data_IF_046337587280
#
_entry.id   IF_046337587280
#
_cell.length_a   1.000
_cell.length_b   1.000
_cell.length_c   1.000
_cell.angle_alpha   90.00
_cell.angle_beta   90.00
_cell.angle_gamma   90.00
#
_symmetry.space_group_name_H-M   'P 1'
#
loop_
_entity.id
_entity.type
_entity.pdbx_description
1 polymer ?
#
# COMPACT_ATOMS: atom_id res chain seq x y z
N UNK A 1 -24.33 -37.23 11.83
CA UNK A 1 -23.90 -36.31 11.78
C UNK A 1 -22.99 -35.36 11.51
N UNK A 2 -23.23 -34.57 10.39
CA UNK A 2 -22.33 -33.91 9.45
C UNK A 2 -21.74 -32.39 9.97
N UNK A 3 -19.91 -33.04 10.32
CA UNK A 3 -19.04 -32.27 10.93
C UNK A 3 -19.09 -30.97 9.57
N UNK A 4 -19.32 -29.89 9.80
CA UNK A 4 -19.35 -28.66 9.15
C UNK A 4 -18.01 -28.11 9.09
N UNK A 5 -17.18 -28.29 8.14
CA UNK A 5 -15.72 -27.65 8.57
C UNK A 5 -15.96 -26.09 8.83
N UNK A 6 -15.35 -25.86 9.57
CA UNK A 6 -14.84 -24.45 9.50
C UNK A 6 -13.78 -23.88 8.79
N UNK A 7 -14.22 -23.57 7.53
CA UNK A 7 -13.34 -23.01 6.58
C UNK A 7 -13.37 -21.62 7.56
N UNK A 8 -11.46 -21.72 7.17
CA UNK A 8 -10.86 -20.10 7.61
C UNK A 8 -11.76 -19.07 6.56
N UNK A 9 -12.56 -18.67 7.42
CA UNK A 9 -13.13 -17.29 6.53
C UNK A 9 -11.87 -16.47 6.31
N UNK A 10 -11.24 -15.95 5.23
CA UNK A 10 -10.87 -14.62 5.07
C UNK A 10 -11.66 -13.36 5.19
N UNK A 11 -11.12 -12.63 5.93
CA UNK A 11 -11.82 -11.18 5.96
C UNK A 11 -12.80 -11.04 5.35
N UNK A 12 -13.98 -10.83 4.94
CA UNK A 12 -15.02 -10.49 4.45
C UNK A 12 -14.06 -9.27 2.82
N UNK A 13 -13.49 -9.20 1.89
CA UNK A 13 -13.35 -8.74 0.91
C UNK A 13 -14.17 -7.25 0.79
N UNK A 14 -13.46 -6.41 1.19
CA UNK A 14 -14.40 -4.67 1.60
C UNK A 14 -14.37 -4.17 0.13
N UNK A 15 -15.44 -3.49 -0.15
CA UNK A 15 -16.01 -3.21 -1.80
C UNK A 15 -14.86 -2.05 -2.09
N UNK A 16 -15.04 -2.60 -3.16
CA UNK A 16 -13.92 -1.43 -4.08
C UNK A 16 -13.87 0.31 -3.38
N UNK A 17 -15.34 1.06 -3.26
CA UNK A 17 -14.76 2.43 -2.70
C UNK A 17 -14.97 2.58 -1.26
N UNK A 18 -15.00 1.11 -0.58
CA UNK A 18 -14.21 1.15 0.54
C UNK A 18 -12.98 1.56 0.45
N UNK A 19 -12.29 0.24 0.19
CA UNK A 19 -10.85 0.65 0.07
C UNK A 19 -10.23 1.65 -0.89
N UNK A 20 -11.01 2.14 -1.16
CA UNK A 20 -10.53 3.45 -2.05
C UNK A 20 -10.58 4.66 -1.04
N UNK A 21 -11.16 4.76 0.06
CA UNK A 21 -11.06 5.93 0.83
C UNK A 21 -10.26 5.52 1.70
N UNK A 22 -10.29 4.00 2.55
CA UNK A 22 -9.24 3.58 3.21
C UNK A 22 -7.55 3.87 2.43
N UNK A 23 -7.24 3.62 1.33
CA UNK A 23 -6.59 3.59 0.66
C UNK A 23 -6.09 5.15 0.34
N UNK A 24 -7.10 6.46 0.37
CA UNK A 24 -6.76 7.85 0.02
C UNK A 24 -6.50 8.06 1.60
N UNK A 25 -6.72 7.98 2.80
CA UNK A 25 -6.41 8.19 4.07
C UNK A 25 -5.33 7.91 4.46
N UNK A 26 -5.05 6.22 4.51
CA UNK A 26 -3.59 6.43 4.63
C UNK A 26 -2.39 6.51 3.94
N UNK A 27 -2.86 6.76 2.42
CA UNK A 27 -1.63 7.16 1.61
C UNK A 27 -1.46 8.68 2.13
N UNK A 28 -2.38 9.65 2.09
CA UNK A 28 -2.20 10.78 2.90
C UNK A 28 -1.62 11.05 4.44
N UNK A 29 -1.79 10.25 5.05
CA UNK A 29 -1.02 10.18 6.42
C UNK A 29 0.25 9.51 6.51
N UNK A 30 0.39 8.54 5.27
CA UNK A 30 1.75 8.34 4.92
C UNK A 30 3.12 9.49 3.99
N UNK A 31 1.92 10.30 3.54
CA UNK A 31 2.73 11.37 2.85
C UNK A 31 3.05 12.33 3.91
N UNK A 32 2.11 12.55 4.81
CA UNK A 32 2.57 13.59 5.85
C UNK A 32 3.93 13.44 7.23
N UNK A 33 3.40 11.91 6.72
CA UNK A 33 4.82 11.16 7.89
C UNK A 33 5.71 11.09 7.38
N UNK A 34 6.02 11.03 5.66
CA UNK A 34 7.52 10.86 5.22
C UNK A 34 7.39 12.30 5.12
N UNK A 35 6.97 13.25 5.05
CA UNK A 35 7.56 14.64 4.64
C UNK A 35 8.28 15.02 5.43
N UNK A 36 7.91 14.65 6.98
CA UNK A 36 8.49 15.45 8.13
C UNK A 36 8.23 17.15 8.04
N UNK A 37 7.30 17.53 7.95
CA UNK A 37 7.01 19.00 7.75
C UNK A 37 7.65 19.86 6.82
N UNK A 38 8.27 18.80 5.53
CA UNK A 38 8.72 19.73 4.47
C UNK A 38 7.35 19.16 3.59
N UNK A 39 7.56 20.50 2.48
CA UNK A 39 6.40 20.90 1.45
C UNK A 39 6.85 19.76 0.62
N UNK A 40 6.44 18.53 -0.31
CA UNK A 40 6.56 17.62 -0.52
C UNK A 40 5.54 17.44 -1.69
N UNK A 41 5.94 17.98 -3.02
CA UNK A 41 4.64 17.73 -4.01
C UNK A 41 4.49 15.99 -4.94
N UNK A 42 3.48 15.39 -4.04
CA UNK A 42 3.34 14.20 -4.33
C UNK A 42 2.68 13.66 -5.82
N UNK A 43 2.92 12.88 -7.28
CA UNK A 43 2.53 12.48 -8.07
C UNK A 43 2.18 11.42 -7.70
N UNK A 44 0.47 11.35 -8.64
CA UNK A 44 -0.41 9.88 -8.07
C UNK A 44 -1.74 9.90 -7.91
N UNK A 45 -2.54 9.33 -7.69
CA UNK A 45 -1.72 7.46 -8.40
C UNK A 45 -1.68 7.66 -9.84
N UNK A 46 -0.99 6.65 -9.92
CA UNK A 46 -0.78 6.47 -11.52
C UNK A 46 -0.52 4.58 -11.65
N UNK A 47 -0.99 3.93 -12.32
CA UNK A 47 -1.19 2.40 -13.02
C UNK A 47 -1.72 1.90 -11.83
N UNK A 48 -3.28 2.38 -11.32
CA UNK A 48 -4.32 1.84 -11.15
C UNK A 48 -4.86 0.31 -11.70
N UNK A 49 -4.79 -0.40 -11.22
CA UNK A 49 -5.67 -1.71 -12.37
C UNK A 49 -6.36 -2.64 -11.42
N UNK A 50 -7.06 -3.73 -11.61
CA UNK A 50 -8.01 -4.34 -11.27
C UNK A 50 -7.80 -5.45 -12.23
N UNK A 51 -7.47 -7.06 -11.33
CA UNK A 51 -7.27 -8.22 -11.74
C UNK A 51 -7.66 -9.26 -11.00
N UNK A 52 -8.70 -10.27 -11.73
CA UNK A 52 -8.45 -11.31 -10.77
C UNK A 52 -7.45 -12.60 -10.51
N UNK A 53 -6.90 -12.76 -9.60
CA UNK A 53 -5.58 -13.65 -9.16
C UNK A 53 -6.51 -15.36 -9.47
N UNK A 54 -5.34 -16.27 -9.51
CA UNK A 54 -5.79 -18.00 -9.75
C UNK A 54 -6.67 -17.69 -8.35
N UNK A 55 -6.57 -18.01 -8.15
CA UNK A 55 -7.97 -18.00 -6.79
C UNK A 55 -9.50 -17.65 -7.35
N UNK A 56 -9.59 -16.72 -8.40
CA UNK A 56 -10.50 -16.31 -7.85
C UNK A 56 -10.90 -14.81 -7.85
N UNK A 57 -9.87 -14.66 -6.56
CA UNK A 57 -10.62 -13.29 -5.89
C UNK A 57 -10.08 -12.15 -6.50
N UNK A 58 -10.75 -10.58 -6.93
CA UNK A 58 -10.35 -9.84 -7.83
C UNK A 58 -9.47 -8.63 -6.68
N UNK A 59 -8.26 -9.00 -7.25
CA UNK A 59 -6.65 -7.78 -6.65
C UNK A 59 -6.99 -6.63 -7.61
N UNK A 60 -7.30 -5.83 -6.30
CA UNK A 60 -7.23 -4.34 -7.07
C UNK A 60 -5.72 -3.58 -6.65
N UNK A 61 -4.86 -2.58 -7.36
CA UNK A 61 -3.70 -2.47 -7.51
C UNK A 61 -3.89 -0.54 -7.52
N UNK A 62 -4.06 -0.11 -5.86
CA UNK A 62 -4.92 1.65 -6.28
C UNK A 62 -3.40 2.58 -6.92
N UNK A 63 -2.29 1.87 -7.20
CA UNK A 63 -1.44 2.60 -8.35
C UNK A 63 -0.13 2.85 -7.21
N UNK A 64 0.54 3.80 -7.65
CA UNK A 64 1.90 4.65 -6.96
C UNK A 64 1.69 5.83 -7.04
N UNK A 65 2.18 6.33 -5.66
CA UNK A 65 2.43 7.59 -5.46
C UNK A 65 4.10 7.98 -5.03
N UNK A 66 4.71 8.98 -6.14
CA UNK A 66 5.81 9.54 -6.04
C UNK A 66 6.08 10.53 -5.59
N UNK A 67 7.37 11.09 -5.18
CA UNK A 67 7.53 12.50 -4.65
C UNK A 67 9.10 12.67 -4.63
N UNK A 68 10.08 13.95 -5.08
CA UNK A 68 11.46 14.06 -5.36
C UNK A 68 11.82 14.37 -3.51
N UNK A 69 12.24 13.21 -3.24
CA UNK A 69 12.80 12.71 -2.27
C UNK A 69 13.93 11.44 -1.90
N UNK A 70 15.15 12.00 -1.40
CA UNK A 70 15.85 10.47 -1.43
C UNK A 70 15.73 10.24 0.63
N UNK A 71 15.28 8.76 0.20
CA UNK A 71 14.97 7.99 1.89
C UNK A 71 15.94 7.36 2.20
N UNK A 72 17.15 7.67 2.00
CA UNK A 72 18.63 6.77 2.34
C UNK A 72 18.33 6.21 3.97
N UNK A 73 19.07 4.98 4.27
CA UNK A 73 19.71 5.03 5.91
C UNK A 73 20.06 6.07 6.50
N UNK A 74 21.01 6.81 5.93
CA UNK A 74 21.99 7.63 6.15
C UNK A 74 21.07 9.43 6.83
N UNK A 75 20.12 9.20 6.12
CA UNK A 75 19.53 10.58 6.55
C UNK A 75 18.86 10.87 7.23
N UNK A 76 19.67 12.34 8.00
CA UNK A 76 19.49 12.39 9.37
C UNK A 76 18.10 12.74 9.60
N UNK A 77 17.09 12.74 9.32
CA UNK A 77 15.68 13.00 9.47
C UNK A 77 15.06 11.42 9.54
N UNK A 78 16.07 10.19 9.03
CA UNK A 78 15.18 8.81 9.30
C UNK A 78 14.75 7.92 9.93
N UNK A 79 15.46 8.41 11.48
CA UNK A 79 14.70 8.10 12.55
C UNK A 79 13.55 8.67 12.95
N UNK A 80 13.15 9.69 12.88
CA UNK A 80 12.22 10.13 13.34
C UNK A 80 10.81 10.32 12.06
N UNK A 81 11.56 9.72 10.90
CA UNK A 81 10.60 9.69 9.75
C UNK A 81 9.79 7.61 9.64
N UNK A 82 10.85 7.22 9.87
CA UNK A 82 10.48 6.11 10.39
C UNK A 82 9.53 5.58 11.33
N UNK A 83 9.58 6.04 12.26
CA UNK A 83 8.85 6.26 13.49
C UNK A 83 7.21 6.75 13.30
N UNK A 84 7.61 8.14 12.44
CA UNK A 84 6.38 8.47 12.19
C UNK A 84 5.08 7.48 11.00
N UNK A 85 5.97 7.31 9.94
CA UNK A 85 5.63 6.10 9.41
C UNK A 85 5.23 4.82 10.35
N UNK A 86 5.69 4.36 11.03
CA UNK A 86 5.21 3.08 12.23
C UNK A 86 4.36 3.17 12.78
N UNK A 87 4.22 4.65 13.27
CA UNK A 87 2.58 5.25 13.78
C UNK A 87 1.30 5.27 13.18
N UNK A 88 1.82 6.00 11.76
CA UNK A 88 0.67 5.97 10.93
C UNK A 88 0.04 4.34 10.84
N UNK A 89 0.76 3.85 10.36
CA UNK A 89 0.75 1.78 9.71
C UNK A 89 0.18 1.62 10.85
N UNK A 90 0.69 1.55 12.48
CA UNK A 90 -0.05 0.98 13.63
C UNK A 90 -1.37 1.46 13.34
N UNK A 91 -1.88 2.81 13.53
CA UNK A 91 -3.00 3.68 13.78
C UNK A 91 -4.23 3.00 12.76
N UNK A 92 -3.41 2.37 11.53
CA UNK A 92 -4.45 1.56 10.08
C UNK A 92 -4.37 0.01 10.66
N UNK A 93 -3.88 -0.07 12.06
CA UNK A 93 -3.47 -1.85 12.20
C UNK A 93 -2.63 -2.53 11.35
N UNK A 94 -1.93 -1.87 10.86
CA UNK A 94 -1.21 -3.10 10.05
C UNK A 94 0.23 -2.83 10.69
N UNK A 95 1.33 -3.79 10.89
CA UNK A 95 2.45 -3.69 10.75
C UNK A 95 3.15 -2.75 10.83
N UNK A 96 4.34 -2.50 10.98
CA UNK A 96 5.38 -1.90 11.36
C UNK A 96 6.30 -2.02 9.91
N UNK A 97 6.76 -0.93 9.57
CA UNK A 97 7.80 -0.89 8.67
C UNK A 97 8.67 -1.80 8.65
N UNK A 98 8.81 -3.34 7.32
CA UNK A 98 10.04 -4.07 7.25
C UNK A 98 11.10 -3.83 7.47
N UNK A 99 11.50 -4.74 7.96
CA UNK A 99 13.48 -4.69 7.57
C UNK A 99 13.72 -3.81 6.10
N UNK A 100 14.57 -3.36 5.99
CA UNK A 100 15.36 -2.60 4.29
C UNK A 100 15.54 -4.21 3.61
N UNK A 101 15.35 -3.92 2.48
CA UNK A 101 15.52 -4.95 1.17
C UNK A 101 16.47 -3.93 0.39
N UNK A 102 17.29 -4.51 -0.24
CA UNK A 102 17.53 -4.00 -1.88
C UNK A 102 16.97 -4.61 -2.95
N UNK A 103 16.64 -3.88 -3.32
CA UNK A 103 15.60 -3.81 -4.75
C UNK A 103 16.12 -3.95 -6.52
N UNK A 104 17.60 -4.16 -6.27
CA UNK A 104 18.11 -3.46 -8.01
C UNK A 104 18.23 -2.29 -8.06
N UNK A 105 19.31 -2.26 -8.82
CA UNK A 105 19.44 -0.69 -9.37
C UNK A 105 20.15 0.20 -8.29
N UNK A 106 19.80 -0.06 -6.71
CA UNK A 106 20.40 1.29 -5.89
C UNK A 106 19.08 1.45 -5.47
N UNK A 107 18.13 0.72 -5.32
CA UNK A 107 17.01 1.37 -5.29
C UNK A 107 16.85 0.55 -3.70
N UNK A 108 16.40 1.67 -2.46
CA UNK A 108 16.54 0.69 -1.28
C UNK A 108 14.73 1.06 -0.93
N UNK A 109 13.91 -0.33 -0.64
CA UNK A 109 12.88 -0.20 -0.08
C UNK A 109 12.51 -0.88 1.10
N UNK A 110 11.33 -1.12 1.55
CA UNK A 110 10.45 -1.35 2.83
C UNK A 110 9.03 -2.08 2.21
N UNK A 111 9.23 -3.25 2.55
CA UNK A 111 7.98 -3.99 2.38
C UNK A 111 6.94 -4.12 3.87
N UNK A 112 5.83 -4.43 4.10
CA UNK A 112 4.95 -4.69 4.78
C UNK A 112 3.26 -5.01 4.60
N UNK A 113 2.80 -5.93 5.35
CA UNK A 113 1.24 -5.89 4.92
C UNK A 113 0.68 -4.96 4.89
N UNK A 114 0.04 -4.56 3.81
CA UNK A 114 -1.00 -3.91 3.32
C UNK A 114 -2.11 -4.05 3.85
N UNK A 115 -3.09 -3.61 3.73
CA UNK A 115 -4.90 -3.03 4.05
C UNK A 115 -5.14 -4.54 3.37
N UNK A 116 -6.27 -5.34 3.48
CA UNK A 116 -7.13 -6.06 2.90
C UNK A 116 -6.67 -6.99 2.20
N UNK A 117 -5.31 -7.73 2.91
CA UNK A 117 -4.00 -8.51 2.18
C UNK A 117 -3.27 -8.28 1.39
N UNK A 118 -3.29 -6.81 1.20
CA UNK A 118 -2.31 -6.28 0.47
C UNK A 118 -1.03 -6.47 1.12
N UNK A 119 -0.25 -6.01 0.16
CA UNK A 119 1.33 -5.20 0.10
C UNK A 119 1.15 -4.14 0.22
N UNK A 120 1.91 -3.10 1.19
CA UNK A 120 2.57 -1.83 1.06
C UNK A 120 3.83 -1.82 0.87
N UNK A 121 4.15 -1.03 -0.14
CA UNK A 121 5.78 -1.01 -0.31
C UNK A 121 6.34 0.34 -0.24
N UNK A 122 7.46 1.24 0.34
CA UNK A 122 7.89 2.25 0.13
C UNK A 122 9.22 2.27 -0.55
N UNK A 123 9.62 2.63 -1.60
CA UNK A 123 10.90 2.70 -2.18
C UNK A 123 11.90 3.77 -1.98
N UNK A 124 12.97 3.61 -2.88
CA UNK A 124 13.58 5.48 -2.70
C UNK A 124 14.89 5.08 -4.02
N UNK A 125 14.38 5.46 -4.56
CA UNK A 125 15.72 5.58 -6.52
C UNK A 125 15.87 6.50 -6.75
N UNK A 126 17.14 7.10 -7.19
CA UNK A 126 17.55 7.63 -7.41
C UNK A 126 17.51 9.42 -7.17
N UNK A 127 16.86 9.04 -5.86
CA UNK A 127 16.17 10.65 -5.25
C UNK A 127 14.83 10.83 -5.35
N UNK A 128 14.02 9.56 -5.39
CA UNK A 128 12.49 9.91 -5.89
C UNK A 128 12.25 8.74 -4.96
N UNK A 129 10.84 9.12 -3.85
CA UNK A 129 10.54 8.18 -2.88
C UNK A 129 9.13 7.92 -3.88
N UNK A 130 8.85 6.71 -3.65
CA UNK A 130 7.81 5.74 -4.32
C UNK A 130 6.99 5.14 -2.69
N UNK A 131 5.79 5.61 -3.03
CA UNK A 131 4.64 4.37 -2.21
C UNK A 131 3.94 4.13 -2.98
N UNK A 132 3.81 2.59 -2.80
CA UNK A 132 3.09 1.12 -3.81
C UNK A 132 1.86 0.29 -3.30
N UNK A 133 1.26 0.33 -3.38
CA UNK A 133 -0.20 -0.71 -2.74
C UNK A 133 -0.44 -1.57 -3.72
N UNK A 134 -0.21 -2.88 -3.39
CA UNK A 134 -0.75 -4.14 -4.61
C UNK A 134 -1.16 -5.22 -3.78
N UNK A 135 -2.29 -5.77 -4.66
CA UNK A 135 -3.06 -7.15 -4.13
C UNK A 135 -4.19 -6.96 -3.26
N UNK A 136 -4.45 -5.52 -2.90
CA UNK A 136 -5.34 -5.61 -1.73
C UNK A 136 -6.43 -6.30 -2.55
N UNK A 137 -7.56 -7.12 -1.94
CA UNK A 137 -8.71 -7.83 -1.95
C UNK A 137 -10.09 -6.83 -2.20
N UNK A 138 -10.74 -6.58 -3.39
CA UNK A 138 -11.96 -6.06 -3.10
C UNK A 138 -13.11 -7.20 -3.65
N UNK A 139 -14.30 -6.51 -3.32
CA UNK A 139 -15.65 -6.58 -4.02
C UNK A 139 -15.78 -6.14 -5.10
N UNK A 140 -15.90 -6.64 -6.18
CA UNK A 140 -16.58 -5.89 -7.37
C UNK A 140 -17.97 -6.53 -7.68
N UNK A 141 -19.02 -5.43 -8.28
CA UNK A 141 -20.19 -6.26 -8.84
C UNK A 141 -19.84 -6.56 -10.13
N UNK A 142 -19.41 -8.04 -10.55
CA UNK A 142 -19.27 -8.02 -12.49
C UNK A 142 -17.80 -8.56 -12.70
N UNK A 143 -17.73 -8.66 -13.23
CA UNK A 143 -16.35 -9.00 -13.66
C UNK A 143 -15.21 -8.35 -13.56
N UNK A 144 -14.32 -9.09 -12.63
CA UNK A 144 -12.31 -8.34 -11.91
C UNK A 144 -11.56 -7.36 -13.33
N UNK A 145 -11.84 -6.44 -14.02
CA UNK A 145 -11.46 -6.24 -15.18
C UNK A 145 -11.18 -4.77 -14.87
N UNK A 146 -9.97 -3.88 -15.70
CA UNK A 146 -10.10 -2.58 -15.56
C UNK A 146 -11.70 -1.64 -16.17
N UNK A 147 -12.83 -2.25 -16.31
CA UNK A 147 -13.82 -1.84 -16.68
C UNK A 147 -14.86 -1.37 -15.48
N UNK A 148 -14.27 -2.17 -14.59
CA UNK A 148 -14.95 -1.80 -13.26
C UNK A 148 -14.35 -1.01 -12.44
N UNK A 149 -13.57 -0.34 -12.43
CA UNK A 149 -12.62 0.68 -11.98
C UNK A 149 -13.61 1.92 -12.09
N UNK A 150 -14.41 1.89 -13.37
CA UNK A 150 -14.58 3.34 -13.73
C UNK A 150 -16.30 3.37 -13.61
N UNK A 151 -17.05 2.42 -12.92
CA UNK A 151 -18.49 2.03 -13.32
C UNK A 151 -19.07 3.11 -11.82
#
# INVERSE_FOLDING_TARGET
>A
MMVTACTPGGGDAVSLDEARRDVEVLVVELQEAIALDEDLSWQGPSAEALAEDEEGACRWRPGEWTAELALPEDDPSWAERSQRIDEVLQGHGLGGLGEPEYTGGSAYGHETAGPASGTLRIDSWRGVTTIHLHGLEVAVEGSCDESSLFR
#
